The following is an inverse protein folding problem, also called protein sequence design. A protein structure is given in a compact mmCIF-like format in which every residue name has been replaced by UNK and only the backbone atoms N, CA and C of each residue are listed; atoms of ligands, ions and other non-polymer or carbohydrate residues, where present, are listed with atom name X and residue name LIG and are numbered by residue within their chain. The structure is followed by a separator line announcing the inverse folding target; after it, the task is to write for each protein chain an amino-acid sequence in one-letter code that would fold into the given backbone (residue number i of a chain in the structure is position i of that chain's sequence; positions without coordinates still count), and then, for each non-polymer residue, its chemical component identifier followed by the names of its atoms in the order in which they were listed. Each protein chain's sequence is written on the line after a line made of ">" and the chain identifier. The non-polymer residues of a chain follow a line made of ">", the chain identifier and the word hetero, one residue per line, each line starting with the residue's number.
data_IF_243685028114
#
_entry.id   IF_243685028114
#
_cell.length_a   1.000
_cell.length_b   1.000
_cell.length_c   1.000
_cell.angle_alpha   90.00
_cell.angle_beta   90.00
_cell.angle_gamma   90.00
#
_symmetry.space_group_name_H-M   'P 1'
#
loop_
_entity.id
_entity.type
_entity.pdbx_description
1 polymer ?
#
# COMPACT_ATOMS: atom_id res chain seq x y z
N UNK A 1 -17.19 68.48 10.01
CA UNK A 1 -16.68 68.36 8.21
C UNK A 1 -15.66 66.95 9.24
N UNK A 2 -15.78 65.85 9.18
CA UNK A 2 -14.57 65.14 9.75
C UNK A 2 -13.56 65.07 8.35
N UNK A 3 -12.32 65.33 8.81
CA UNK A 3 -11.56 66.44 7.82
C UNK A 3 -10.83 64.38 7.44
N UNK A 4 -11.21 64.07 5.72
CA UNK A 4 -10.89 63.25 5.42
C UNK A 4 -9.11 62.49 5.34
N UNK A 5 -8.14 63.44 5.29
CA UNK A 5 -6.89 63.19 6.00
C UNK A 5 -7.14 62.13 7.41
N UNK A 6 -8.16 62.50 8.52
CA UNK A 6 -7.67 61.60 9.50
C UNK A 6 -8.43 60.31 9.19
N UNK A 7 -9.66 60.22 8.21
CA UNK A 7 -10.22 59.13 7.60
C UNK A 7 -9.62 58.21 7.13
N UNK A 8 -8.21 58.90 6.08
CA UNK A 8 -7.61 58.14 5.54
C UNK A 8 -6.22 57.48 6.45
N UNK A 9 -5.31 58.23 7.29
CA UNK A 9 -5.03 58.27 8.60
C UNK A 9 -5.50 56.97 9.52
N UNK A 10 -6.52 56.69 9.68
CA UNK A 10 -7.67 55.76 10.05
C UNK A 10 -7.07 54.65 9.61
N UNK A 11 -7.73 54.48 7.96
CA UNK A 11 -7.48 53.62 6.88
C UNK A 11 -6.46 52.72 7.22
N UNK A 12 -5.36 53.99 6.92
CA UNK A 12 -3.75 53.14 6.78
C UNK A 12 -3.22 52.87 7.85
N UNK A 13 -3.53 53.37 8.89
CA UNK A 13 -3.02 52.71 10.31
C UNK A 13 -4.14 51.40 10.12
N UNK A 14 -4.61 50.97 9.94
CA UNK A 14 -5.48 49.55 9.93
C UNK A 14 -4.83 48.89 8.40
N UNK A 15 -4.46 49.43 7.78
CA UNK A 15 -4.36 48.54 6.32
C UNK A 15 -2.49 47.30 6.57
N UNK A 16 -1.94 48.51 7.51
CA UNK A 16 -0.76 48.30 8.26
C UNK A 16 -0.64 47.15 9.63
N UNK A 17 -0.62 45.97 9.99
CA UNK A 17 0.23 45.05 9.90
C UNK A 17 -0.30 43.63 9.94
N UNK A 18 0.04 42.59 9.29
CA UNK A 18 0.20 41.21 10.11
C UNK A 18 1.49 42.07 11.41
N UNK A 19 0.35 42.11 12.81
CA UNK A 19 1.36 41.97 14.10
C UNK A 19 2.55 41.11 13.94
N UNK A 20 3.26 41.97 14.32
CA UNK A 20 4.91 41.22 14.60
C UNK A 20 4.22 39.67 15.46
N UNK A 21 3.34 39.79 16.19
CA UNK A 21 2.78 38.41 16.96
C UNK A 21 2.24 37.85 15.78
N UNK A 22 1.67 37.99 14.98
CA UNK A 22 1.00 37.11 13.68
C UNK A 22 2.11 36.56 13.09
N UNK A 23 2.72 37.26 12.61
CA UNK A 23 4.06 36.75 11.33
C UNK A 23 5.55 35.93 12.34
N UNK A 24 5.42 36.41 13.54
CA UNK A 24 6.24 35.69 14.87
C UNK A 24 5.19 34.24 14.57
N UNK A 25 3.95 34.31 15.11
CA UNK A 25 3.29 33.07 14.85
C UNK A 25 3.32 31.98 13.86
N UNK A 26 2.85 32.71 12.17
CA UNK A 26 3.46 31.81 11.23
C UNK A 26 4.56 31.12 10.75
N UNK A 27 5.75 32.23 11.67
CA UNK A 27 7.11 31.51 11.42
C UNK A 27 6.77 30.30 12.00
N UNK A 28 6.53 30.27 13.55
CA UNK A 28 6.82 29.02 14.53
C UNK A 28 5.81 28.18 13.71
N UNK A 29 4.67 28.78 13.05
CA UNK A 29 3.89 27.44 12.40
C UNK A 29 4.65 26.81 11.62
N UNK A 30 5.37 27.34 10.58
CA UNK A 30 6.22 26.85 10.02
C UNK A 30 7.03 26.05 10.04
N UNK A 31 7.91 26.19 11.25
CA UNK A 31 9.06 25.48 11.85
C UNK A 31 8.82 24.39 12.53
N UNK A 32 7.17 24.24 12.75
CA UNK A 32 6.87 23.29 13.96
C UNK A 32 6.39 22.11 12.26
N UNK A 33 5.48 22.83 11.56
CA UNK A 33 5.29 21.98 10.21
C UNK A 33 6.49 21.17 9.92
N UNK A 34 7.51 21.83 9.55
CA UNK A 34 8.66 21.39 9.04
C UNK A 34 9.59 20.65 9.82
N UNK A 35 9.45 20.89 10.92
CA UNK A 35 9.86 19.61 12.18
C UNK A 35 9.03 18.31 12.08
N UNK A 36 7.79 18.57 11.45
CA UNK A 36 6.83 17.53 11.86
C UNK A 36 7.24 16.40 10.37
N UNK A 37 7.33 17.13 9.29
CA UNK A 37 7.95 16.56 7.89
C UNK A 37 9.34 16.21 7.77
N UNK A 38 10.41 16.75 8.34
CA UNK A 38 11.61 16.05 8.86
C UNK A 38 11.81 14.96 9.70
N UNK A 39 10.27 14.83 10.90
CA UNK A 39 10.25 13.86 11.64
C UNK A 39 9.89 12.69 11.00
N UNK A 40 9.13 12.51 10.01
CA UNK A 40 8.51 11.79 9.11
C UNK A 40 9.29 11.27 8.18
N UNK A 41 10.17 12.52 7.33
CA UNK A 41 10.87 11.69 6.65
C UNK A 41 12.17 11.23 7.42
N UNK A 42 12.81 11.46 8.69
CA UNK A 42 13.82 10.66 8.96
C UNK A 42 12.96 9.16 9.26
N UNK A 43 11.50 8.95 10.30
CA UNK A 43 10.81 7.49 10.38
C UNK A 43 10.96 7.20 9.13
N UNK A 44 10.94 7.28 8.25
CA UNK A 44 10.40 6.76 7.10
C UNK A 44 11.78 6.36 5.94
N UNK A 45 12.90 6.91 6.18
CA UNK A 45 14.02 6.48 5.98
C UNK A 45 14.23 5.52 6.67
N UNK A 46 14.37 5.55 7.60
CA UNK A 46 14.54 4.47 8.85
C UNK A 46 13.85 3.37 8.28
N UNK A 47 12.64 3.28 8.03
CA UNK A 47 11.69 2.46 7.56
C UNK A 47 12.30 1.72 6.14
N UNK A 48 13.02 2.37 5.08
CA UNK A 48 13.30 2.30 3.48
C UNK A 48 14.76 1.82 4.08
N UNK A 49 15.54 2.13 4.81
CA UNK A 49 17.09 1.58 5.24
C UNK A 49 16.70 0.35 5.50
N UNK A 50 15.96 -0.08 6.69
CA UNK A 50 15.08 -1.24 7.04
C UNK A 50 14.95 -2.46 6.57
N UNK A 51 13.73 -1.80 5.42
CA UNK A 51 13.75 -2.77 4.06
C UNK A 51 14.96 -3.20 3.55
N UNK A 52 16.02 -2.15 2.72
CA UNK A 52 16.93 -2.54 1.96
C UNK A 52 18.06 -3.31 3.05
N UNK A 53 18.11 -3.40 4.10
CA UNK A 53 18.88 -4.35 4.82
C UNK A 53 18.43 -5.49 4.90
N UNK A 54 17.33 -5.80 4.19
CA UNK A 54 17.09 -7.48 4.02
C UNK A 54 17.51 -8.24 2.55
N UNK A 55 18.53 -7.36 1.72
CA UNK A 55 18.92 -7.46 0.50
C UNK A 55 20.55 -7.80 1.24
N UNK A 56 21.01 -8.58 2.10
CA UNK A 56 21.94 -8.71 2.52
C UNK A 56 22.04 -10.59 2.28
N UNK A 57 23.13 -10.75 2.31
CA UNK A 57 23.93 -12.30 2.78
C UNK A 57 24.27 -12.26 3.44
N UNK A 58 24.88 -13.91 3.70
CA UNK A 58 25.16 -14.05 5.39
C UNK A 58 26.58 -14.39 4.73
N UNK A 59 27.50 -13.33 5.30
CA UNK A 59 28.96 -13.66 4.74
C UNK A 59 29.62 -15.10 5.59
N UNK A 60 31.19 -15.31 5.24
CA UNK A 60 31.62 -15.93 5.72
C UNK A 60 32.34 -16.07 7.20
N UNK A 61 31.87 -14.89 8.04
CA UNK A 61 32.00 -14.61 9.65
C UNK A 61 30.46 -14.46 10.18
N UNK A 62 28.77 -15.03 9.71
CA UNK A 62 27.67 -15.19 9.60
C UNK A 62 27.43 -13.20 9.92
N UNK A 63 28.18 -12.75 9.31
CA UNK A 63 27.59 -10.61 9.53
C UNK A 63 26.85 -11.15 8.16
N UNK A 64 25.72 -10.48 8.41
CA UNK A 64 24.81 -9.73 7.11
C UNK A 64 25.50 -8.83 6.41
N UNK A 65 25.82 -9.01 5.12
CA UNK A 65 27.14 -8.19 4.45
C UNK A 65 25.78 -7.93 2.72
N UNK A 66 26.06 -6.55 2.18
CA UNK A 66 25.10 -5.82 1.53
C UNK A 66 25.95 -6.72 0.30
N UNK A 67 24.87 -7.07 -1.01
CA UNK A 67 25.52 -7.40 -2.22
C UNK A 67 25.85 -6.43 -2.68
N UNK A 68 27.02 -6.40 -3.30
CA UNK A 68 27.49 -5.19 -4.11
C UNK A 68 27.62 -5.66 -5.48
N UNK A 69 27.90 -7.37 -5.52
CA UNK A 69 27.82 -7.87 -7.00
C UNK A 69 25.75 -7.96 -7.73
N UNK A 70 26.34 -7.27 -8.72
CA UNK A 70 24.97 -7.44 -9.52
C UNK A 70 23.97 -8.68 -9.73
N UNK A 71 25.02 -9.25 -10.16
CA UNK A 71 24.34 -10.68 -10.67
C UNK A 71 24.49 -11.77 -9.28
N UNK A 72 24.91 -11.51 -8.12
CA UNK A 72 24.53 -11.87 -7.07
C UNK A 72 23.25 -11.46 -6.70
N UNK A 73 23.17 -10.28 -6.41
CA UNK A 73 21.82 -9.61 -6.09
C UNK A 73 20.63 -10.43 -7.11
N UNK A 74 20.89 -10.20 -8.58
CA UNK A 74 19.56 -10.95 -9.06
C UNK A 74 19.49 -13.08 -8.59
N UNK A 75 20.34 -13.34 -8.53
CA UNK A 75 20.33 -14.57 -7.82
C UNK A 75 19.37 -14.58 -6.46
N UNK A 76 19.60 -13.84 -5.83
CA UNK A 76 19.19 -13.66 -4.60
C UNK A 76 17.74 -13.20 -4.74
N UNK A 77 17.64 -12.13 -5.63
CA UNK A 77 16.54 -12.13 -5.69
C UNK A 77 15.42 -13.05 -6.08
N UNK A 78 15.85 -14.04 -7.47
CA UNK A 78 15.01 -15.39 -7.86
C UNK A 78 14.99 -16.07 -6.58
N UNK A 79 15.92 -16.60 -5.93
CA UNK A 79 15.87 -17.06 -4.86
C UNK A 79 14.73 -16.84 -4.16
N UNK A 80 14.82 -15.35 -3.23
CA UNK A 80 13.27 -15.07 -2.40
C UNK A 80 12.05 -14.84 -3.55
N UNK A 81 11.78 -14.40 -4.71
CA UNK A 81 11.21 -15.18 -5.30
C UNK A 81 10.10 -16.21 -4.76
N UNK A 82 11.10 -17.08 -5.84
CA UNK A 82 10.95 -18.83 -5.52
C UNK A 82 10.33 -18.84 -3.95
N UNK A 83 10.90 -18.70 -2.92
CA UNK A 83 10.82 -19.01 -1.67
C UNK A 83 9.19 -18.22 -1.03
N UNK A 84 9.04 -17.03 -2.09
CA UNK A 84 7.36 -16.39 -1.56
C UNK A 84 6.72 -17.01 -2.42
N UNK A 85 6.51 -17.49 -3.71
CA UNK A 85 5.46 -18.32 -4.28
C UNK A 85 5.42 -19.82 -3.55
N UNK A 86 6.63 -19.93 -2.98
CA UNK A 86 6.14 -21.76 -2.18
C UNK A 86 5.41 -21.26 -0.88
N UNK A 87 5.72 -20.15 -0.25
CA UNK A 87 4.66 -20.07 0.76
C UNK A 87 3.99 -19.71 0.22
N UNK A 88 3.03 -19.34 0.04
CA UNK A 88 1.85 -19.32 -0.92
C UNK A 88 0.82 -20.72 -1.74
N UNK A 89 2.08 -21.44 -2.49
CA UNK A 89 1.68 -22.56 -2.36
C UNK A 89 1.19 -23.35 -1.33
N UNK A 90 1.83 -23.22 -0.20
CA UNK A 90 2.03 -24.41 1.34
C UNK A 90 0.94 -23.82 2.02
N UNK A 91 0.28 -22.56 1.97
CA UNK A 91 -0.67 -21.99 2.49
C UNK A 91 -2.12 -22.05 1.68
N UNK A 92 -2.12 -22.96 0.83
CA UNK A 92 -3.41 -23.37 -0.16
C UNK A 92 -4.04 -21.75 -0.69
N UNK A 93 -3.52 -20.69 -0.42
CA UNK A 93 -3.66 -19.62 -1.11
C UNK A 93 -3.47 -19.90 -2.69
N UNK A 94 -4.71 -19.84 -3.44
CA UNK A 94 -4.55 -20.06 -4.76
C UNK A 94 -4.00 -18.75 -5.85
N UNK A 95 -3.23 -18.85 -6.35
CA UNK A 95 -1.86 -17.49 -7.50
C UNK A 95 -2.46 -18.44 -8.74
N UNK A 96 -2.91 -17.97 -9.69
CA UNK A 96 -2.40 -17.96 -11.30
C UNK A 96 -0.94 -17.42 -11.77
N UNK A 97 -0.90 -18.00 -12.74
CA UNK A 97 0.65 -17.32 -13.22
C UNK A 97 0.99 -16.34 -13.52
N UNK A 98 1.64 -15.47 -13.18
CA UNK A 98 2.23 -14.22 -13.60
C UNK A 98 0.85 -13.03 -12.77
N UNK A 99 0.38 -13.69 -11.56
CA UNK A 99 -0.26 -12.65 -10.84
C UNK A 99 0.48 -12.09 -10.14
N UNK A 100 1.67 -11.83 -9.53
CA UNK A 100 2.99 -11.25 -9.27
C UNK A 100 3.64 -10.91 -10.27
N UNK A 101 3.79 -9.33 -10.21
CA UNK A 101 4.65 -8.46 -11.20
C UNK A 101 5.82 -8.59 -10.87
N UNK A 102 6.71 -9.75 -10.74
CA UNK A 102 8.23 -9.63 -10.27
C UNK A 102 8.71 -9.61 -11.75
N UNK A 103 10.07 -9.37 -11.81
CA UNK A 103 11.31 -8.89 -12.83
C UNK A 103 11.41 -9.74 -13.11
N UNK A 104 11.27 -10.06 -14.61
CA UNK A 104 12.11 -11.29 -14.72
C UNK A 104 13.17 -10.48 -16.03
N UNK A 105 14.99 -11.21 -15.56
CA UNK A 105 15.94 -11.03 -16.43
C UNK A 105 16.26 -11.77 -17.15
N UNK A 106 15.81 -12.49 -17.51
CA UNK A 106 16.48 -13.55 -18.08
C UNK A 106 17.62 -14.20 -17.78
N UNK A 107 18.58 -13.92 -19.07
CA UNK A 107 20.04 -13.92 -19.22
C UNK A 107 20.66 -12.80 -18.77
N UNK A 108 20.00 -11.64 -18.75
CA UNK A 108 21.06 -10.75 -18.63
C UNK A 108 21.01 -10.21 -16.48
N UNK A 109 22.19 -9.87 -16.61
CA UNK A 109 22.50 -8.91 -15.31
C UNK A 109 22.08 -7.52 -15.28
N UNK A 110 21.38 -7.34 -13.83
CA UNK A 110 21.00 -6.05 -14.30
C UNK A 110 21.67 -4.52 -13.98
N UNK A 111 21.83 -3.56 -14.04
CA UNK A 111 22.19 -2.64 -13.66
C UNK A 111 21.83 -1.84 -12.05
N UNK A 112 22.73 -1.65 -10.97
CA UNK A 112 22.35 -1.13 -10.20
C UNK A 112 21.08 -0.10 -9.90
N UNK A 113 21.30 1.14 -11.04
CA UNK A 113 20.48 2.11 -11.06
C UNK A 113 18.45 1.11 -11.49
N UNK A 114 18.31 0.01 -12.32
CA UNK A 114 17.53 -0.59 -12.39
C UNK A 114 17.46 -1.76 -11.48
N UNK A 115 18.39 -2.01 -10.41
CA UNK A 115 17.82 -2.73 -9.39
C UNK A 115 17.11 -1.97 -8.29
N UNK A 116 17.51 -0.69 -7.94
CA UNK A 116 17.06 -0.02 -6.95
C UNK A 116 15.37 0.30 -7.35
N UNK A 117 15.03 0.45 -8.32
CA UNK A 117 13.58 0.18 -8.62
C UNK A 117 12.62 -1.00 -8.63
N UNK A 118 13.41 -2.06 -9.25
CA UNK A 118 12.72 -3.65 -9.12
C UNK A 118 12.70 -4.06 -7.38
N UNK A 119 13.42 -3.68 -6.70
CA UNK A 119 13.67 -3.66 -5.24
C UNK A 119 13.04 -2.94 -4.28
N UNK A 120 12.75 -1.89 -4.78
CA UNK A 120 11.13 -1.27 -4.24
C UNK A 120 10.09 -1.80 -4.43
N UNK A 121 9.63 -2.25 -5.62
CA UNK A 121 8.61 -2.72 -5.88
C UNK A 121 8.68 -4.41 -5.33
N UNK A 122 9.70 -5.51 -5.25
CA UNK A 122 9.71 -6.52 -4.85
C UNK A 122 9.33 -6.44 -3.25
N UNK A 123 9.65 -5.27 -2.60
CA UNK A 123 9.24 -5.08 -1.02
C UNK A 123 7.40 -4.73 -1.03
N UNK A 124 7.15 -4.33 -1.74
CA UNK A 124 5.64 -3.96 -2.03
C UNK A 124 5.06 -5.19 -1.94
N UNK A 125 5.06 -6.30 -3.02
CA UNK A 125 4.77 -7.19 -3.30
C UNK A 125 5.32 -8.68 -2.18
N UNK A 126 6.58 -8.42 -1.71
CA UNK A 126 6.88 -9.20 -0.44
C UNK A 126 5.67 -8.82 0.90
N UNK A 127 5.11 -7.44 1.25
CA UNK A 127 4.58 -7.21 2.31
C UNK A 127 3.55 -7.34 2.15
N UNK A 128 2.40 -7.39 0.95
CA UNK A 128 1.31 -7.64 0.27
C UNK A 128 1.00 -9.28 0.24
N UNK A 129 2.02 -10.06 0.37
CA UNK A 129 1.89 -11.42 0.00
C UNK A 129 1.81 -11.97 1.76
N UNK A 130 2.76 -11.45 2.31
CA UNK A 130 3.08 -11.61 3.77
C UNK A 130 1.27 -11.06 4.62
N UNK A 131 0.87 -10.17 4.31
CA UNK A 131 -0.25 -10.06 4.70
C UNK A 131 -1.51 -10.51 4.26
N UNK A 132 -1.29 -11.32 3.16
CA UNK A 132 -2.20 -12.38 2.33
C UNK A 132 -2.20 -13.79 3.44
N UNK A 133 -0.77 -13.94 3.92
CA UNK A 133 -0.35 -15.10 4.36
C UNK A 133 -0.82 -15.28 5.42
N UNK A 134 -1.11 -14.25 6.13
CA UNK A 134 -1.19 -14.11 7.78
C UNK A 134 -2.90 -14.04 7.61
N UNK A 135 -3.90 -14.01 6.61
CA UNK A 135 -4.89 -13.73 6.97
C UNK A 135 -5.47 -14.70 6.17
N UNK A 136 -5.85 -15.73 7.49
CA UNK A 136 -7.03 -17.00 7.25
C UNK A 136 -8.25 -17.22 5.98
N UNK A 137 -8.86 -15.37 5.74
CA UNK A 137 -10.12 -15.27 4.89
C UNK A 137 -9.69 -15.33 3.66
N UNK A 138 -8.34 -15.45 3.55
CA UNK A 138 -8.07 -15.11 1.83
C UNK A 138 -8.04 -16.41 0.54
N UNK A 139 -9.34 -16.52 0.27
CA UNK A 139 -8.97 -17.80 -0.61
C UNK A 139 -7.87 -17.49 -2.11
N UNK A 140 -8.03 -16.68 -2.54
CA UNK A 140 -7.10 -16.55 -3.65
C UNK A 140 -6.26 -15.04 -3.84
N UNK A 141 -5.21 -14.93 -4.09
CA UNK A 141 -4.84 -13.84 -4.67
C UNK A 141 -4.83 -14.03 -6.13
N UNK A 142 -5.79 -12.92 -6.84
CA UNK A 142 -5.86 -12.41 -8.08
C UNK A 142 -5.00 -11.91 -8.90
N UNK A 143 -4.74 -11.01 -8.66
CA UNK A 143 -3.26 -9.62 -9.59
C UNK A 143 -3.32 -8.73 -8.62
N UNK A 144 -1.69 -8.32 -8.67
CA UNK A 144 -0.89 -7.33 -8.49
C UNK A 144 -0.49 -6.52 -9.34
N UNK A 145 -1.12 -4.99 -9.91
CA UNK A 145 -0.37 -4.46 -11.09
C UNK A 145 0.30 -3.05 -10.12
N UNK A 146 1.36 -2.69 -10.86
CA UNK A 146 1.86 -1.23 -10.82
C UNK A 146 1.25 -0.54 -11.86
N UNK A 147 0.73 0.53 -11.58
CA UNK A 147 0.02 1.84 -12.52
C UNK A 147 1.10 2.22 -12.92
N UNK A 148 1.26 3.21 -13.91
CA UNK A 148 2.11 4.30 -14.22
C UNK A 148 1.83 6.14 -13.64
N UNK A 149 0.51 6.05 -13.14
CA UNK A 149 0.23 7.70 -12.60
C UNK A 149 -1.44 7.00 -11.57
N UNK A 150 -1.13 7.78 -10.76
CA UNK A 150 -1.48 7.83 -9.52
C UNK A 150 -2.78 8.88 -9.77
N UNK A 151 -4.01 9.21 -9.03
CA UNK A 151 -5.26 10.20 -9.40
C UNK A 151 -5.35 10.85 -8.03
N UNK A 152 -4.87 10.44 -7.22
CA UNK A 152 -4.88 11.66 -5.92
C UNK A 152 -3.49 12.22 -5.95
N UNK A 153 -2.35 11.99 -6.28
CA UNK A 153 -1.17 12.90 -6.33
C UNK A 153 -0.85 13.52 -6.56
N UNK A 154 -1.25 14.58 -5.73
CA UNK A 154 -1.08 16.20 -5.13
C UNK A 154 0.66 16.26 -5.82
N UNK A 155 0.77 16.68 -6.76
CA UNK A 155 1.69 17.31 -7.40
C UNK A 155 2.82 18.30 -6.84
N UNK A 156 2.07 18.85 -5.87
CA UNK A 156 2.77 20.35 -5.06
C UNK A 156 3.35 19.15 -4.01
N UNK A 157 3.24 18.47 -3.60
CA UNK A 157 4.71 17.11 -2.30
C UNK A 157 5.41 16.44 -2.88
N UNK A 158 5.09 16.47 -4.40
CA UNK A 158 6.26 15.84 -5.63
C UNK A 158 7.84 16.54 -4.80
N UNK A 159 8.19 17.03 -4.32
CA UNK A 159 9.31 17.54 -3.96
C UNK A 159 9.54 16.80 -2.48
N UNK A 160 8.92 16.09 -1.83
CA UNK A 160 8.95 15.28 -0.77
C UNK A 160 8.68 13.54 -0.49
N UNK A 161 7.66 13.60 -1.74
CA UNK A 161 7.69 11.85 -1.85
C UNK A 161 7.36 11.82 -3.49
N UNK A 162 7.47 10.60 -3.74
CA UNK A 162 6.77 9.87 -5.20
C UNK A 162 5.57 8.99 -4.39
N UNK A 163 4.39 8.78 -5.27
CA UNK A 163 3.83 7.77 -5.14
C UNK A 163 4.14 6.99 -6.15
N UNK A 164 3.78 5.69 -5.46
CA UNK A 164 3.82 4.63 -6.44
C UNK A 164 2.32 3.67 -6.09
N UNK A 165 1.43 3.93 -7.69
CA UNK A 165 0.51 3.40 -7.18
C UNK A 165 -0.08 1.72 -7.87
N UNK A 166 -0.94 1.56 -6.96
CA UNK A 166 -0.80 -0.07 -6.98
C UNK A 166 -2.25 -0.48 -6.89
N UNK A 167 -2.43 -1.88 -7.67
CA UNK A 167 -4.29 -2.31 -7.55
C UNK A 167 -3.83 -3.89 -6.79
N UNK A 168 -4.54 -4.13 -6.20
CA UNK A 168 -4.57 -5.50 -5.77
C UNK A 168 -5.75 -6.36 -5.60
N UNK A 169 -5.90 -6.94 -6.37
CA UNK A 169 -7.22 -8.01 -6.18
C UNK A 169 -6.88 -9.57 -5.50
N UNK A 170 -7.99 -9.10 -4.44
CA UNK A 170 -8.01 -10.55 -3.82
C UNK A 170 -9.34 -11.10 -4.15
N UNK A 171 -9.59 -12.45 -3.32
CA UNK A 171 -10.74 -13.09 -2.87
C UNK A 171 -10.61 -13.96 -1.51
N UNK A 172 -11.90 -13.42 -1.07
CA UNK A 172 -11.88 -13.52 0.69
C UNK A 172 -13.44 -13.46 0.76
N UNK A 173 -13.58 -14.11 2.33
CA UNK A 173 -14.74 -14.27 2.92
C UNK A 173 -14.83 -12.64 3.41
N UNK A 174 -16.48 -12.25 2.85
CA UNK A 174 -16.45 -10.85 2.93
C UNK A 174 -16.35 -10.12 4.46
N UNK A 175 -16.84 -10.69 5.99
CA UNK A 175 -16.20 -10.77 6.85
C UNK A 175 -14.52 -10.47 6.94
N UNK A 176 -13.82 -10.81 6.53
CA UNK A 176 -12.52 -10.93 6.42
C UNK A 176 -12.00 -9.20 6.03
N UNK A 177 -12.63 -8.22 4.99
CA UNK A 177 -12.24 -7.37 4.68
C UNK A 177 -11.81 -6.49 5.38
N UNK A 178 -12.21 -6.28 6.41
CA UNK A 178 -11.70 -5.35 7.42
C UNK A 178 -10.31 -5.56 8.19
N UNK A 179 -10.37 -6.87 8.21
CA UNK A 179 -8.77 -7.42 8.78
C UNK A 179 -8.24 -7.20 7.53
N UNK A 180 -8.38 -7.12 6.47
CA UNK A 180 -7.35 -7.22 5.45
C UNK A 180 -7.29 -5.62 5.01
N UNK A 181 -7.59 -4.62 5.12
CA UNK A 181 -7.59 -3.09 5.34
C UNK A 181 -6.83 -2.74 6.50
N UNK A 182 -6.88 -3.17 7.39
CA UNK A 182 -6.53 -2.64 8.71
C UNK A 182 -5.01 -3.35 8.70
N UNK A 183 -4.65 -4.79 7.77
CA UNK A 183 -3.18 -5.48 8.34
C UNK A 183 -2.46 -4.62 7.05
N UNK A 184 -3.15 -3.98 5.79
CA UNK A 184 -2.39 -3.28 4.59
C UNK A 184 -2.10 -2.17 5.41
N UNK A 185 -2.82 -1.06 6.52
CA UNK A 185 -2.06 -0.08 6.66
C UNK A 185 -1.59 -0.31 8.21
N UNK A 186 -1.38 -1.43 8.79
CA UNK A 186 -0.25 -2.08 9.90
C UNK A 186 0.56 -2.27 9.35
N UNK A 187 0.90 -2.18 8.16
CA UNK A 187 2.22 -2.91 7.50
C UNK A 187 3.30 -1.94 7.50
N UNK A 188 5.13 -2.54 7.13
CA UNK A 188 5.99 -1.32 7.52
C UNK A 188 5.74 -0.71 6.02
N UNK A 189 5.33 -0.73 4.81
CA UNK A 189 5.03 -0.36 4.00
C UNK A 189 3.63 0.42 3.99
N UNK A 190 4.41 1.57 3.62
CA UNK A 190 3.17 3.61 4.26
C UNK A 190 1.90 3.45 2.57
N UNK A 191 1.30 2.46 2.77
CA UNK A 191 0.05 1.87 1.85
C UNK A 191 -0.98 3.54 2.57
N UNK A 192 -1.52 3.98 1.14
CA UNK A 192 -2.78 5.20 0.89
C UNK A 192 -3.74 4.56 0.06
N UNK A 193 -5.21 4.00 1.04
CA UNK A 193 -5.85 2.93 0.30
C UNK A 193 -7.09 4.42 -0.75
N UNK A 194 -6.96 4.73 -1.68
CA UNK A 194 -7.37 5.46 -2.50
C UNK A 194 -9.04 4.44 -2.87
N UNK A 195 -9.29 3.63 -2.94
CA UNK A 195 -10.73 2.68 -3.27
C UNK A 195 -11.06 1.52 -2.45
N UNK A 196 -11.75 0.74 -2.57
CA UNK A 196 -11.83 -0.44 -2.34
C UNK A 196 -13.41 -0.72 -3.69
N UNK A 197 -13.07 -1.92 -4.42
CA UNK A 197 -14.28 -1.58 -5.01
C UNK A 197 -14.57 -3.62 -4.54
N UNK A 198 -16.11 -3.90 -4.51
CA UNK A 198 -16.21 -5.60 -3.78
C UNK A 198 -17.08 -5.48 -4.68
N UNK A 199 -17.03 -6.86 -4.92
CA UNK A 199 -17.97 -7.65 -5.54
C UNK A 199 -18.41 -9.12 -5.59
N UNK A 200 -19.54 -9.03 -4.92
CA UNK A 200 -19.60 -10.25 -4.37
C UNK A 200 -20.02 -11.62 -6.00
N UNK A 201 -19.52 -13.09 -5.70
CA UNK A 201 -19.70 -14.15 -6.92
C UNK A 201 -20.97 -14.56 -6.24
N UNK A 202 -21.52 -14.34 -5.33
CA UNK A 202 -22.57 -15.46 -5.01
C UNK A 202 -24.07 -14.85 -6.17
N UNK A 203 -23.83 -15.40 -7.04
CA UNK A 203 -24.98 -16.08 -8.15
C UNK A 203 -26.24 -16.48 -7.38
N UNK A 204 -26.85 -15.54 -6.81
CA UNK A 204 -28.33 -15.99 -6.67
C UNK A 204 -28.58 -16.98 -7.46
N UNK A 205 -29.14 -18.39 -7.23
CA UNK A 205 -29.77 -19.24 -8.11
C UNK A 205 -31.58 -18.35 -7.10
N UNK A 206 -32.33 -17.81 -8.35
CA UNK A 206 -33.28 -17.33 -8.38
C UNK A 206 -34.12 -18.51 -7.94
N UNK A 207 -35.02 -18.75 -7.19
CA UNK A 207 -35.93 -19.85 -6.57
C UNK A 207 -37.18 -19.61 -7.49
N UNK A 208 -37.45 -19.76 -8.79
CA UNK A 208 -38.29 -19.79 -9.41
C UNK A 208 -38.76 -20.84 -10.22
N UNK A 209 -39.65 -21.93 -9.68
CA UNK A 209 -40.22 -22.54 -10.61
C UNK A 209 -41.25 -23.56 -9.60
N UNK A 210 -42.45 -22.89 -9.41
CA UNK A 210 -43.15 -23.78 -8.22
C UNK A 210 -43.82 -25.24 -9.75
N UNK A 211 -43.65 -26.13 -8.24
CA UNK A 211 -44.13 -27.56 -8.99
C UNK A 211 -44.44 -27.88 -6.98
N UNK A 212 -45.60 -27.77 -6.72
CA UNK A 212 -46.31 -28.55 -5.69
C UNK A 212 -46.36 -29.90 -5.35
N UNK A 213 -45.42 -30.29 -4.52
CA UNK A 213 -46.04 -31.25 -4.04
C UNK A 213 -45.98 -31.69 -2.72
N UNK A 214 -46.86 -32.20 -1.96
CA UNK A 214 -46.55 -32.47 -0.66
C UNK A 214 -45.50 -32.77 0.36
N UNK A 215 -45.23 -32.28 1.69
CA UNK A 215 -44.46 -33.61 2.43
C UNK A 215 -43.43 -33.60 2.91
N UNK A 216 -42.49 -33.25 3.41
CA UNK A 216 -41.79 -33.41 4.43
C UNK A 216 -41.10 -32.87 5.76
N UNK A 217 -41.70 -32.50 6.72
CA UNK A 217 -41.01 -31.17 8.01
C UNK A 217 -39.22 -32.31 7.66
N UNK A 218 -38.78 -31.13 7.47
CA UNK A 218 -37.57 -31.41 7.73
C UNK A 218 -36.95 -30.11 8.54
N UNK A 219 -36.97 -30.04 9.99
CA UNK A 219 -36.55 -28.84 10.57
C UNK A 219 -34.92 -29.36 10.53
N UNK A 220 -34.24 -28.60 9.07
CA UNK A 220 -32.46 -28.53 9.35
C UNK A 220 -32.18 -27.25 9.38
N UNK A 221 -32.40 -26.19 10.53
CA UNK A 221 -32.50 -24.99 10.70
C UNK A 221 -30.24 -25.37 10.65
N UNK A 222 -29.78 -25.68 9.63
CA UNK A 222 -28.48 -25.55 9.60
C UNK A 222 -28.02 -24.16 9.23
N UNK A 223 -28.41 -22.92 9.83
CA UNK A 223 -27.49 -21.88 10.11
C UNK A 223 -25.88 -21.81 9.93
N UNK A 224 -25.85 -22.54 9.13
CA UNK A 224 -24.31 -22.17 8.47
C UNK A 224 -24.21 -20.44 7.95
N UNK A 225 -23.87 -20.09 8.48
CA UNK A 225 -23.47 -18.65 7.73
C UNK A 225 -22.58 -19.03 6.34
N UNK A 226 -22.89 -18.94 5.23
CA UNK A 226 -22.59 -19.20 4.26
C UNK A 226 -21.57 -18.13 4.01
N UNK A 227 -20.16 -18.04 4.36
CA UNK A 227 -18.87 -17.12 4.50
C UNK A 227 -19.15 -16.61 2.63
N UNK A 228 -20.18 -15.73 2.14
CA UNK A 228 -19.94 -15.10 0.75
C UNK A 228 -18.74 -14.90 0.61
N UNK A 229 -18.17 -15.67 -0.23
CA UNK A 229 -16.71 -15.87 -1.09
C UNK A 229 -17.11 -14.48 -1.88
N UNK A 230 -15.98 -13.15 -1.61
CA UNK A 230 -16.50 -11.95 -2.48
C UNK A 230 -14.80 -11.63 -2.65
N UNK A 231 -15.01 -10.91 -4.49
CA UNK A 231 -14.15 -10.31 -5.23
C UNK A 231 -13.53 -9.19 -4.62
N UNK A 232 -12.56 -9.06 -4.06
CA UNK A 232 -12.46 -7.16 -4.08
C UNK A 232 -10.83 -6.96 -4.37
N UNK A 233 -11.24 -5.63 -5.09
CA UNK A 233 -10.32 -4.55 -5.58
C UNK A 233 -9.93 -3.60 -4.64
N UNK A 234 -8.76 -3.38 -4.69
CA UNK A 234 -7.99 -2.42 -3.92
C UNK A 234 -7.38 -1.38 -4.47
N UNK A 235 -7.95 0.20 -4.72
CA UNK A 235 -6.60 0.60 -5.63
C UNK A 235 -6.20 1.84 -4.14
N UNK A 236 -4.63 1.59 -4.54
CA UNK A 236 -3.73 2.11 -3.47
C UNK A 236 -2.23 2.41 -3.91
N UNK A 237 -1.70 3.23 -3.32
CA UNK A 237 -0.45 3.99 -3.67
C UNK A 237 0.34 3.62 -2.07
N UNK A 238 1.65 3.21 -2.77
CA UNK A 238 2.98 3.37 -2.11
C UNK A 238 3.41 4.38 -1.60
N UNK A 239 3.64 5.19 -0.21
CA UNK A 239 4.10 6.35 -0.72
C UNK A 239 6.10 5.74 -0.45
N UNK A 240 6.84 6.74 -1.36
CA UNK A 240 8.34 6.44 -1.58
C UNK A 240 8.59 7.89 -1.70
N UNK A 241 9.69 8.25 -0.16
CA UNK A 241 9.90 9.23 -0.13
C UNK A 241 10.99 10.10 -0.69
N UNK A 242 11.22 11.02 -1.01
CA UNK A 242 12.62 10.91 -1.87
C UNK A 242 13.96 11.66 -0.41
N UNK A 243 14.85 11.34 -1.03
CA UNK A 243 16.00 11.71 0.19
C UNK A 243 16.70 12.59 -0.06
#
# INVERSE_FOLDING_TARGET
>A
MEDLSSALERYTAKKDLHNEAWITSKIQEAELYNKEVEKCKSFLKGMDDHLESVFMIQGTEERLMKVEDEALWKNEYEKRISALLAKLETKHVAADKGVLPFQNWETVIPTWDSILSVQKRFWIIEAIVNIILNNTGITKLGKITFKESCCSYDTSFAHIYTAIPITIKVELQADRIQYLLHDILKSPVPFVIEGVNISSIDKIPSSSSYTESDSVLSADTNDNPSHSITDVIIDAYVIDYKT
#
